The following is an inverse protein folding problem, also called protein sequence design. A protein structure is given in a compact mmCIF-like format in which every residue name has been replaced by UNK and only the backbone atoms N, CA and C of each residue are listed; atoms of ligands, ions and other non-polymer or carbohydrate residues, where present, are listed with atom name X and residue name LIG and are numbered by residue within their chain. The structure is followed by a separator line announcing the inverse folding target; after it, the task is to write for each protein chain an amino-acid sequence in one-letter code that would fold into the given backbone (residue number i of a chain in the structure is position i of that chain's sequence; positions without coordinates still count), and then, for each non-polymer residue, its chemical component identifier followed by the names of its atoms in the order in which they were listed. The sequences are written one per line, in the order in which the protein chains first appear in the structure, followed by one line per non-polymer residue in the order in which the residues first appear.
data_IF_174785303297
#
_entry.id   IF_174785303297
#
_cell.length_a   1.000
_cell.length_b   1.000
_cell.length_c   1.000
_cell.angle_alpha   90.00
_cell.angle_beta   90.00
_cell.angle_gamma   90.00
#
_symmetry.space_group_name_H-M   'P 1'
#
loop_
_entity.id
_entity.type
_entity.pdbx_description
1 polymer ?
#
# COMPACT_ATOMS: atom_id res chain seq x y z
N UNK A 1 14.35 42.05 -5.36
CA UNK A 1 13.58 41.14 -5.16
C UNK A 1 12.69 40.68 -5.97
N UNK A 2 13.02 39.28 -6.83
CA UNK A 2 12.28 38.54 -7.74
C UNK A 2 12.09 37.51 -7.34
N UNK A 3 10.41 37.38 -7.13
CA UNK A 3 9.07 36.33 -7.31
C UNK A 3 9.59 35.42 -7.79
N UNK A 4 10.08 34.34 -7.93
CA UNK A 4 9.70 32.92 -8.50
C UNK A 4 7.88 32.16 -8.44
N UNK A 5 7.14 32.48 -9.03
CA UNK A 5 5.89 31.82 -9.48
C UNK A 5 6.49 30.06 -9.50
N UNK A 6 5.58 29.61 -8.79
CA UNK A 6 6.48 27.83 -9.21
C UNK A 6 5.17 27.57 -10.09
N UNK A 7 5.19 26.93 -11.47
CA UNK A 7 4.24 26.93 -11.81
C UNK A 7 3.72 25.65 -11.77
N UNK A 8 2.00 25.31 -10.92
CA UNK A 8 1.51 24.75 -10.87
C UNK A 8 1.08 24.39 -12.35
N UNK A 9 1.52 23.44 -13.04
CA UNK A 9 0.76 22.46 -14.19
C UNK A 9 -0.61 21.83 -13.81
N UNK A 10 -1.32 22.38 -14.48
CA UNK A 10 -2.76 21.98 -14.07
C UNK A 10 -3.25 21.50 -15.41
N UNK A 11 -2.57 20.59 -15.97
CA UNK A 11 -3.50 19.29 -17.16
C UNK A 11 -4.90 19.63 -17.03
N UNK A 12 -5.41 20.08 -17.78
CA UNK A 12 -6.48 19.94 -18.14
C UNK A 12 -7.31 19.25 -19.31
N UNK A 13 -7.80 18.19 -18.69
CA UNK A 13 -7.96 16.75 -19.77
C UNK A 13 -9.24 16.95 -20.23
N UNK A 14 -9.61 17.59 -21.52
CA UNK A 14 -10.33 17.45 -22.43
C UNK A 14 -11.07 16.12 -22.93
N UNK A 15 -12.40 15.83 -22.37
CA UNK A 15 -12.63 14.36 -22.95
C UNK A 15 -13.47 14.30 -23.94
N UNK A 16 -12.16 13.88 -25.49
CA UNK A 16 -12.56 13.54 -26.83
C UNK A 16 -13.02 12.02 -26.31
N UNK A 17 -14.68 12.02 -26.83
CA UNK A 17 -15.04 10.44 -26.77
C UNK A 17 -14.90 10.17 -28.27
N UNK A 18 -14.05 8.96 -28.18
CA UNK A 18 -13.88 8.16 -29.35
C UNK A 18 -14.28 6.46 -28.82
N UNK A 19 -15.57 6.42 -29.01
CA UNK A 19 -15.88 5.01 -29.34
C UNK A 19 -15.48 4.38 -30.45
N UNK A 20 -14.47 3.57 -29.90
CA UNK A 20 -13.96 2.15 -30.59
C UNK A 20 -14.39 0.54 -29.73
N UNK A 21 -15.61 0.20 -30.11
CA UNK A 21 -15.63 -1.14 -30.34
C UNK A 21 -14.97 -2.16 -30.87
N UNK A 22 -13.99 -2.99 -30.47
CA UNK A 22 -13.07 -3.69 -31.23
C UNK A 22 -13.72 -5.45 -30.53
N UNK A 23 -14.08 -6.26 -31.13
CA UNK A 23 -14.36 -7.44 -31.14
C UNK A 23 -13.16 -8.13 -31.17
N UNK A 24 -12.80 -9.17 -30.60
CA UNK A 24 -11.66 -10.42 -31.20
C UNK A 24 -11.73 -11.26 -30.30
N UNK A 25 -11.79 -12.28 -30.67
CA UNK A 25 -11.55 -13.79 -30.38
C UNK A 25 -9.94 -13.99 -30.24
N UNK A 26 -9.01 -13.49 -29.68
CA UNK A 26 -7.56 -14.37 -29.61
C UNK A 26 -7.36 -14.67 -28.11
N UNK A 27 -6.52 -15.64 -28.43
CA UNK A 27 -5.67 -16.64 -27.18
C UNK A 27 -4.90 -15.62 -26.03
N UNK A 28 -5.55 -15.36 -24.75
CA UNK A 28 -4.55 -14.75 -23.75
C UNK A 28 -3.40 -14.36 -23.60
N UNK A 29 -2.29 -14.42 -25.06
CA UNK A 29 -0.94 -13.26 -24.41
C UNK A 29 -1.48 -12.39 -23.19
N UNK A 30 -0.64 -12.00 -22.27
CA UNK A 30 -0.65 -11.20 -20.78
C UNK A 30 0.05 -9.85 -21.66
N UNK A 31 0.39 -9.30 -22.85
CA UNK A 31 1.11 -8.43 -23.33
C UNK A 31 0.12 -7.46 -24.26
N UNK A 32 -0.55 -6.73 -24.02
CA UNK A 32 -1.90 -5.57 -24.49
C UNK A 32 -0.90 -4.17 -25.34
N UNK A 33 -1.15 -4.85 -26.65
CA UNK A 33 -0.80 -3.58 -27.47
C UNK A 33 -0.99 -2.39 -27.34
N UNK A 34 -1.29 -1.77 -26.26
CA UNK A 34 -2.19 -0.46 -25.60
C UNK A 34 -1.68 -0.12 -24.64
N UNK A 35 -0.61 1.11 -24.33
CA UNK A 35 -0.49 1.44 -23.04
C UNK A 35 -1.86 1.54 -22.31
N UNK A 36 -3.03 1.74 -22.53
CA UNK A 36 -3.77 2.09 -21.66
C UNK A 36 -4.58 0.55 -21.01
N UNK A 37 -3.85 0.45 -20.02
CA UNK A 37 -3.83 -0.79 -19.14
C UNK A 37 -5.77 -0.56 -18.46
N UNK A 38 -6.27 -1.22 -18.03
CA UNK A 38 -7.67 -1.39 -17.34
C UNK A 38 -7.23 -2.21 -16.10
N UNK A 39 -6.95 -1.88 -14.69
CA UNK A 39 -6.95 -2.76 -13.84
C UNK A 39 -8.15 -2.66 -13.12
N UNK A 40 -8.15 -3.84 -12.14
CA UNK A 40 -9.48 -3.88 -11.16
C UNK A 40 -9.18 -4.28 -10.34
N UNK A 41 -9.69 -3.85 -9.04
CA UNK A 41 -9.77 -4.20 -7.66
C UNK A 41 -11.33 -4.32 -7.15
N UNK A 42 -11.42 -5.82 -6.41
CA UNK A 42 -12.72 -6.05 -6.01
C UNK A 42 -12.77 -5.72 -4.36
N UNK A 43 -14.20 -5.40 -3.90
CA UNK A 43 -14.08 -5.37 -2.80
C UNK A 43 -13.49 -4.04 -2.20
N UNK A 44 -13.05 -3.09 -3.03
CA UNK A 44 -12.33 -1.54 -2.37
C UNK A 44 -13.92 -0.81 -1.71
N UNK A 45 -13.23 -0.45 -0.35
CA UNK A 45 -13.60 0.94 0.53
C UNK A 45 -13.72 2.29 0.15
N UNK A 46 -14.69 3.31 0.52
CA UNK A 46 -14.05 4.71 0.20
C UNK A 46 -12.84 4.70 1.71
N UNK A 47 -11.85 5.80 1.19
CA UNK A 47 -10.75 6.41 1.87
C UNK A 47 -9.49 4.61 1.38
N UNK A 48 -9.98 3.68 1.04
CA UNK A 48 -8.96 2.75 0.44
C UNK A 48 -8.21 3.85 -0.57
N UNK A 49 -6.52 3.34 -0.60
CA UNK A 49 -5.58 4.16 -1.43
C UNK A 49 -4.95 3.62 -2.54
N UNK A 50 -4.80 3.78 -3.91
CA UNK A 50 -4.11 3.16 -5.01
C UNK A 50 -2.59 4.00 -5.25
N UNK A 51 -1.51 3.10 -5.06
CA UNK A 51 -0.38 3.77 -5.53
C UNK A 51 0.09 3.09 -6.83
N UNK A 52 1.32 3.79 -7.30
CA UNK A 52 1.86 2.97 -8.40
C UNK A 52 3.34 3.73 -8.06
N UNK A 53 4.27 2.79 -7.90
CA UNK A 53 5.96 3.22 -7.79
C UNK A 53 6.32 3.17 -8.82
N UNK A 54 7.67 3.78 -9.39
CA UNK A 54 8.54 2.98 -10.56
C UNK A 54 9.62 1.98 -9.49
N UNK A 55 10.51 1.55 -10.04
CA UNK A 55 11.85 0.51 -9.53
C UNK A 55 12.85 0.79 -8.48
N UNK A 56 12.71 2.13 -8.29
CA UNK A 56 13.14 3.05 -7.14
C UNK A 56 12.30 3.19 -5.77
N UNK A 57 10.80 2.72 -5.95
CA UNK A 57 10.33 2.98 -5.39
C UNK A 57 9.20 4.57 -4.89
N UNK A 58 9.86 4.68 -5.56
CA UNK A 58 9.46 6.55 -6.23
C UNK A 58 7.56 6.43 -6.66
N UNK A 59 6.77 7.06 -5.80
CA UNK A 59 5.70 7.34 -6.19
C UNK A 59 5.31 8.57 -7.45
N UNK A 60 4.64 7.49 -8.15
CA UNK A 60 4.47 8.28 -9.35
C UNK A 60 2.90 8.62 -9.83
N UNK A 61 1.98 7.90 -9.12
CA UNK A 61 0.64 8.14 -9.14
C UNK A 61 -0.08 7.75 -7.74
N UNK A 62 -0.58 8.42 -7.12
CA UNK A 62 -1.83 8.50 -6.19
C UNK A 62 -3.69 8.35 -6.08
N UNK A 63 -4.13 8.03 -5.56
CA UNK A 63 -5.25 7.95 -5.62
C UNK A 63 -5.86 7.68 -4.39
N UNK A 64 -6.97 8.17 -3.94
CA UNK A 64 -7.94 7.70 -3.07
C UNK A 64 -9.19 7.33 -3.31
N UNK A 65 -9.82 6.06 -3.28
CA UNK A 65 -10.84 5.31 -3.57
C UNK A 65 -11.96 6.34 -3.06
N UNK A 66 -13.01 6.60 -4.04
CA UNK A 66 -14.08 7.46 -3.26
C UNK A 66 -15.44 6.83 -3.18
N UNK A 67 -15.65 5.53 -4.25
CA UNK A 67 -16.56 4.40 -3.76
C UNK A 67 -16.59 3.15 -3.47
N UNK A 68 -17.09 2.13 -2.55
CA UNK A 68 -17.26 1.00 -2.39
C UNK A 68 -17.49 0.09 -3.43
N UNK A 69 -17.15 -0.88 -3.26
CA UNK A 69 -17.34 -2.51 -4.42
C UNK A 69 -16.29 -2.67 -5.03
N UNK A 70 -16.60 -2.99 -6.90
CA UNK A 70 -15.51 -3.06 -7.46
C UNK A 70 -14.96 -1.53 -8.26
N UNK A 71 -13.98 -1.16 -7.98
CA UNK A 71 -13.02 -0.25 -8.48
C UNK A 71 -12.42 -0.80 -10.04
N UNK A 72 -12.34 -0.09 -11.14
CA UNK A 72 -11.47 -0.30 -12.13
C UNK A 72 -11.53 1.17 -12.71
N UNK A 73 -9.78 1.04 -13.30
CA UNK A 73 -9.88 2.50 -13.86
C UNK A 73 -8.68 1.83 -15.09
N UNK A 74 -8.73 2.86 -16.08
CA UNK A 74 -7.80 2.69 -16.87
C UNK A 74 -6.56 3.44 -17.09
N UNK A 75 -5.66 3.07 -16.86
CA UNK A 75 -4.95 3.91 -17.26
C UNK A 75 -3.47 4.09 -18.20
N UNK A 76 -3.43 5.05 -18.78
CA UNK A 76 -2.97 5.54 -19.60
C UNK A 76 -1.04 5.54 -19.18
N UNK A 77 -0.59 4.62 -19.43
CA UNK A 77 1.17 4.71 -19.13
C UNK A 77 1.76 5.08 -20.56
N UNK A 78 1.32 5.60 -21.62
CA UNK A 78 2.37 6.17 -22.64
C UNK A 78 3.63 6.49 -22.30
N UNK A 79 3.26 7.45 -20.97
CA UNK A 79 4.43 8.26 -20.77
C UNK A 79 5.37 7.58 -19.64
N UNK A 80 5.25 6.56 -19.33
CA UNK A 80 5.82 5.65 -18.65
C UNK A 80 7.29 5.75 -19.23
N UNK A 81 8.26 5.49 -18.77
CA UNK A 81 9.33 4.85 -19.29
C UNK A 81 9.98 3.20 -18.96
N UNK A 82 10.56 2.59 -19.87
CA UNK A 82 10.55 1.10 -19.50
C UNK A 82 11.42 1.01 -18.37
N UNK A 83 10.92 -0.21 -17.57
CA UNK A 83 10.67 -0.60 -16.88
C UNK A 83 9.74 -1.21 -15.60
N UNK A 84 10.75 -1.65 -14.23
CA UNK A 84 9.28 -2.45 -12.91
C UNK A 84 8.74 -1.16 -12.94
N UNK A 85 7.07 -1.44 -12.58
CA UNK A 85 6.64 -0.77 -11.24
C UNK A 85 5.70 -1.82 -10.86
N UNK A 86 5.71 -1.21 -9.70
CA UNK A 86 4.67 -1.34 -8.47
C UNK A 86 3.57 -0.61 -7.83
N UNK A 87 1.92 -1.62 -8.51
CA UNK A 87 0.79 -1.24 -8.13
C UNK A 87 0.95 -1.82 -6.78
N UNK A 88 0.12 -0.90 -5.49
CA UNK A 88 0.00 -1.01 -4.22
C UNK A 88 -1.53 -0.25 -3.89
N UNK A 89 -2.65 -1.38 -3.97
CA UNK A 89 -3.83 -1.05 -3.44
C UNK A 89 -3.94 -1.42 -1.56
N UNK A 90 -3.53 0.37 -0.67
CA UNK A 90 -3.74 -0.08 0.73
C UNK A 90 -5.36 -0.05 1.08
N UNK A 91 -5.65 -1.24 2.12
CA UNK A 91 -6.82 -1.06 2.82
C UNK A 91 -6.94 -1.33 3.88
N UNK A 92 -7.91 -1.11 4.52
CA UNK A 92 -8.34 -1.62 5.99
C UNK A 92 -7.00 -2.79 6.90
N UNK A 93 -6.75 -3.41 6.49
CA UNK A 93 -6.39 -4.50 6.89
C UNK A 93 -4.92 -5.35 6.24
N UNK A 94 -5.47 -5.50 5.18
CA UNK A 94 -4.36 -5.59 4.21
C UNK A 94 -4.04 -4.94 2.87
N UNK A 95 -3.03 -4.74 2.22
CA UNK A 95 -2.11 -4.38 0.76
C UNK A 95 -2.26 -5.43 -0.53
N UNK A 96 -2.70 -5.13 -0.97
CA UNK A 96 -2.84 -6.10 -2.55
C UNK A 96 -1.62 -5.18 -3.24
N UNK A 97 -0.25 -6.05 -3.76
CA UNK A 97 0.86 -5.67 -4.32
C UNK A 97 0.77 -6.65 -5.70
N UNK A 98 0.81 -5.82 -7.00
CA UNK A 98 0.58 -5.98 -7.93
C UNK A 98 2.17 -5.43 -8.49
N UNK A 99 3.25 -6.49 -9.49
CA UNK A 99 3.93 -6.10 -10.44
C UNK A 99 3.48 -5.86 -12.33
N UNK A 100 3.88 -4.83 -12.73
CA UNK A 100 4.00 -5.18 -13.79
C UNK A 100 5.55 -4.13 -14.55
N UNK A 101 5.79 -4.42 -15.92
CA UNK A 101 6.60 -4.45 -16.51
C UNK A 101 6.07 -3.60 -17.68
N UNK A 102 6.95 -2.22 -18.11
CA UNK A 102 6.76 -1.53 -19.74
C UNK A 102 7.90 -1.78 -20.11
N UNK A 103 7.71 -2.17 -21.54
CA UNK A 103 9.19 -2.18 -22.44
C UNK A 103 8.95 -2.02 -23.55
N UNK A 104 9.35 -1.05 -24.27
CA UNK A 104 9.48 -1.35 -25.58
C UNK A 104 7.71 -0.30 -25.78
N UNK A 105 6.99 -0.02 -25.02
CA UNK A 105 5.81 0.29 -25.21
C UNK A 105 4.60 -0.65 -24.80
N UNK A 106 5.02 -1.88 -25.16
CA UNK A 106 4.10 -2.76 -24.04
C UNK A 106 4.10 -3.11 -22.65
N UNK A 107 3.05 -3.73 -22.01
CA UNK A 107 2.94 -3.97 -20.58
C UNK A 107 2.54 -5.33 -20.44
N UNK A 108 3.94 -5.72 -19.57
CA UNK A 108 3.17 -7.28 -19.04
C UNK A 108 3.28 -7.20 -17.69
N UNK A 109 1.60 -8.16 -17.40
CA UNK A 109 2.17 -8.24 -15.83
C UNK A 109 2.59 -9.42 -15.16
N UNK A 110 3.83 -9.11 -14.63
CA UNK A 110 4.00 -9.88 -13.66
C UNK A 110 3.49 -11.06 -12.44
N UNK A 111 2.17 -11.20 -13.04
CA UNK A 111 1.47 -12.42 -11.90
C UNK A 111 2.38 -13.12 -10.84
N UNK A 112 2.94 -14.12 -10.97
CA UNK A 112 3.83 -14.37 -10.02
C UNK A 112 4.46 -13.81 -8.73
N UNK A 113 4.70 -12.66 -9.56
CA UNK A 113 5.49 -11.44 -7.77
C UNK A 113 4.17 -10.95 -7.23
N UNK A 114 2.59 -10.94 -7.68
CA UNK A 114 1.92 -10.56 -7.17
C UNK A 114 1.93 -11.17 -5.78
N UNK A 115 1.93 -9.94 -4.46
CA UNK A 115 1.39 -10.31 -3.01
C UNK A 115 0.24 -9.59 -2.25
N UNK A 116 0.25 -10.19 -0.89
CA UNK A 116 -0.99 -9.87 -0.19
C UNK A 116 0.26 -9.26 1.23
N UNK A 117 0.26 -8.25 1.85
CA UNK A 117 0.71 -8.08 2.90
C UNK A 117 -0.65 -7.61 4.02
N UNK A 118 -0.37 -8.20 5.09
CA UNK A 118 -1.32 -8.36 6.15
C UNK A 118 -0.45 -7.19 7.21
N UNK A 119 -1.67 -6.37 7.13
CA UNK A 119 -1.01 -5.25 8.31
C UNK A 119 -1.30 -5.86 9.84
N UNK A 120 -0.11 -5.45 10.76
CA UNK A 120 -0.30 -5.67 12.05
C UNK A 120 -1.45 -5.57 12.28
N UNK A 121 -2.17 -5.96 13.44
CA UNK A 121 -3.37 -5.50 14.18
C UNK A 121 -2.65 -5.17 16.07
N UNK A 122 -3.11 -3.93 16.38
CA UNK A 122 -2.60 -3.48 17.68
C UNK A 122 -3.81 -3.07 18.41
N UNK A 123 -4.21 -4.12 19.12
CA UNK A 123 -5.29 -3.81 20.14
C UNK A 123 -4.65 -3.67 22.26
N UNK A 124 -5.86 -2.34 22.49
CA UNK A 124 -5.19 -2.55 23.86
C UNK A 124 -6.62 -2.75 25.01
N UNK A 125 -6.50 -3.49 25.28
CA UNK A 125 -7.26 -3.87 26.82
C UNK A 125 -6.94 -3.50 27.95
N UNK A 126 -7.48 -2.57 28.58
CA UNK A 126 -6.92 -2.48 30.20
C UNK A 126 -5.62 -1.70 29.75
N UNK A 127 -4.77 -2.61 31.00
CA UNK A 127 -3.53 -2.51 31.01
C UNK A 127 -2.83 -3.71 29.84
N UNK A 128 -3.56 -3.96 29.03
CA UNK A 128 -2.65 -5.13 27.73
C UNK A 128 -2.82 -4.15 26.83
N UNK A 129 -1.23 -4.76 25.91
CA UNK A 129 -1.36 -4.19 24.94
C UNK A 129 -0.96 -5.40 23.79
N UNK A 130 -1.83 -6.28 22.75
CA UNK A 130 -2.03 -7.09 22.15
C UNK A 130 -1.68 -6.58 20.50
N UNK A 131 -0.60 -7.44 20.22
CA UNK A 131 0.00 -6.89 18.98
C UNK A 131 -0.19 -8.98 17.66
N UNK A 132 -0.79 -9.02 16.53
CA UNK A 132 -0.88 -9.79 15.98
C UNK A 132 -0.59 -9.40 14.22
N UNK A 133 0.12 -10.15 13.79
CA UNK A 133 0.15 -10.65 12.35
C UNK A 133 0.50 -11.61 11.89
N UNK A 134 -0.14 -11.64 10.98
CA UNK A 134 0.10 -13.02 9.64
C UNK A 134 0.82 -12.74 8.45
N UNK A 135 2.27 -13.52 8.31
CA UNK A 135 2.53 -13.35 7.07
C UNK A 135 3.53 -14.15 6.67
N UNK A 136 3.17 -15.38 5.63
CA UNK A 136 3.43 -16.19 4.88
C UNK A 136 4.78 -16.52 4.52
N UNK A 137 5.26 -14.70 4.42
CA UNK A 137 6.89 -14.68 4.11
C UNK A 137 7.97 -15.24 5.05
N UNK A 138 7.71 -14.96 6.87
CA UNK A 138 8.21 -14.98 7.53
C UNK A 138 9.04 -13.62 8.07
N UNK A 139 8.47 -12.48 7.57
CA UNK A 139 9.72 -11.42 8.05
C UNK A 139 9.50 -10.91 9.82
N UNK A 140 10.34 -10.64 10.01
CA UNK A 140 10.90 -10.30 11.36
C UNK A 140 9.72 -8.99 11.70
N UNK A 141 9.57 -9.03 12.89
CA UNK A 141 8.84 -7.69 13.69
C UNK A 141 9.25 -7.04 14.65
N UNK A 142 9.38 -5.40 14.19
CA UNK A 142 9.91 -4.94 15.38
C UNK A 142 9.04 -4.48 16.12
N UNK A 143 9.24 -4.22 17.62
CA UNK A 143 8.23 -3.73 18.69
C UNK A 143 9.04 -2.27 19.58
N UNK A 144 8.55 -1.09 19.01
CA UNK A 144 9.14 0.04 20.03
C UNK A 144 7.83 0.46 20.81
N UNK A 145 7.66 0.30 21.97
CA UNK A 145 6.50 0.37 23.45
C UNK A 145 7.59 1.72 24.03
N UNK A 146 6.68 3.00 23.77
CA UNK A 146 7.14 4.48 24.79
C UNK A 146 5.76 4.77 25.60
N UNK A 147 6.47 5.16 26.96
CA UNK A 147 5.93 6.34 28.02
C UNK A 147 6.01 7.68 28.19
N UNK A 148 5.49 8.39 28.17
CA UNK A 148 5.59 10.12 27.88
C UNK A 148 6.84 10.10 26.84
N UNK A 149 6.61 9.70 25.78
CA UNK A 149 7.94 9.88 24.47
C UNK A 149 9.50 8.98 25.33
N UNK A 150 9.38 7.95 26.14
CA UNK A 150 10.32 7.28 26.46
C UNK A 150 10.10 6.04 26.25
N UNK A 151 11.53 5.41 25.86
CA UNK A 151 11.02 4.18 24.92
C UNK A 151 11.50 3.35 26.23
N UNK A 152 10.25 2.30 26.49
CA UNK A 152 10.10 1.27 27.57
C UNK A 152 10.53 0.27 26.98
N UNK A 153 10.26 0.25 26.01
CA UNK A 153 10.80 -1.09 25.38
C UNK A 153 11.51 -1.57 23.93
N UNK A 154 12.08 -2.27 23.34
CA UNK A 154 12.56 -2.47 22.41
C UNK A 154 12.94 -3.93 22.11
N UNK A 155 12.06 -4.32 21.01
CA UNK A 155 12.00 -6.04 20.67
C UNK A 155 12.19 -6.48 19.38
N UNK A 156 12.76 -7.00 18.89
CA UNK A 156 12.77 -7.56 17.74
C UNK A 156 12.25 -9.46 17.82
N UNK A 157 11.43 -9.63 17.14
CA UNK A 157 10.52 -10.93 16.77
C UNK A 157 11.11 -11.84 15.70
N UNK A 158 11.31 -12.31 15.51
CA UNK A 158 11.73 -13.44 14.55
C UNK A 158 10.89 -13.85 13.68
N UNK A 159 10.59 -13.76 12.47
CA UNK A 159 9.39 -14.22 11.86
C UNK A 159 8.79 -16.11 11.93
N UNK A 160 7.23 -15.86 11.93
CA UNK A 160 7.11 -16.95 11.81
C UNK A 160 5.45 -15.96 11.10
N UNK A 161 4.96 -17.62 10.68
CA UNK A 161 3.39 -17.36 9.58
C UNK A 161 2.70 -16.35 10.61
N UNK A 162 2.23 -16.63 12.08
CA UNK A 162 1.11 -16.05 12.35
C UNK A 162 2.07 -15.89 14.08
N UNK A 163 2.34 -14.04 14.37
CA UNK A 163 2.72 -13.45 15.02
C UNK A 163 1.73 -12.89 16.32
N UNK A 164 2.05 -13.68 17.42
CA UNK A 164 1.07 -13.39 18.70
C UNK A 164 2.14 -12.67 19.87
N UNK A 165 1.97 -11.22 20.05
CA UNK A 165 2.88 -11.12 21.18
C UNK A 165 1.55 -9.94 22.17
N UNK A 166 2.56 -9.79 23.63
CA UNK A 166 1.27 -9.13 24.82
C UNK A 166 2.39 -8.75 25.38
N UNK A 167 1.95 -7.56 25.78
CA UNK A 167 2.54 -6.84 27.11
C UNK A 167 1.44 -6.46 27.96
N UNK A 168 2.18 -6.70 29.56
CA UNK A 168 1.48 -6.23 30.36
C UNK A 168 2.04 -4.90 30.55
N UNK A 169 1.17 -3.62 30.89
CA UNK A 169 1.76 -2.34 31.71
C UNK A 169 1.26 -2.48 32.92
N UNK A 170 1.60 -1.44 33.58
CA UNK A 170 1.65 -1.64 35.03
C UNK A 170 0.53 -0.62 35.41
N UNK A 171 -0.41 -0.63 35.85
CA UNK A 171 -1.76 -0.20 36.35
C UNK A 171 -1.25 1.02 36.86
N UNK A 172 -0.45 1.50 37.72
CA UNK A 172 0.15 2.73 38.68
C UNK A 172 0.93 3.52 37.45
N UNK A 173 1.34 3.25 36.43
CA UNK A 173 2.04 4.09 35.63
C UNK A 173 1.24 4.43 34.50
N UNK A 174 0.14 5.60 34.87
CA UNK A 174 -0.55 6.28 34.05
C UNK A 174 -0.11 7.08 32.97
N UNK A 175 -0.67 7.34 31.97
CA UNK A 175 -0.15 8.63 30.97
C UNK A 175 0.06 7.94 29.68
N UNK A 176 0.64 8.65 28.62
CA UNK A 176 0.84 8.52 27.23
C UNK A 176 1.26 7.68 26.78
N UNK A 177 0.90 6.60 26.58
CA UNK A 177 1.75 5.57 25.68
C UNK A 177 1.58 5.64 24.10
N UNK A 178 2.89 4.89 23.62
CA UNK A 178 3.34 5.01 21.91
C UNK A 178 3.64 3.47 21.47
N UNK A 179 2.86 2.71 20.60
CA UNK A 179 3.49 1.55 20.19
C UNK A 179 4.24 1.79 18.52
N UNK A 180 4.95 1.92 17.98
CA UNK A 180 5.51 1.56 16.84
C UNK A 180 5.86 -0.26 16.92
N UNK A 181 5.07 -0.84 15.34
CA UNK A 181 5.44 -1.66 14.93
C UNK A 181 5.87 -1.71 13.21
N UNK A 182 6.79 -2.43 12.91
CA UNK A 182 8.25 -2.23 11.77
C UNK A 182 8.22 -3.89 11.42
N UNK A 183 7.54 -3.58 9.78
CA UNK A 183 7.61 -5.06 9.45
C UNK A 183 7.44 -4.24 7.81
N UNK A 184 7.98 -5.18 6.86
CA UNK A 184 7.15 -5.11 5.44
C UNK A 184 7.95 -3.78 4.81
N UNK A 185 9.24 -3.51 5.31
CA UNK A 185 9.32 -1.83 5.12
C UNK A 185 8.44 -0.54 5.47
N UNK A 186 7.59 -0.45 6.41
CA UNK A 186 6.49 0.09 6.81
C UNK A 186 6.36 0.08 8.19
N UNK A 187 5.94 1.52 8.56
CA UNK A 187 5.56 1.81 10.28
C UNK A 187 4.12 1.58 10.49
N UNK A 188 3.57 0.78 11.66
CA UNK A 188 2.74 0.81 12.48
C UNK A 188 2.47 1.30 13.61
N UNK A 189 1.50 2.13 13.66
CA UNK A 189 1.71 3.51 14.70
C UNK A 189 0.10 3.27 15.60
N UNK A 190 0.67 3.25 17.03
CA UNK A 190 -0.95 3.44 17.83
C UNK A 190 -0.55 4.07 19.14
N UNK A 191 -0.99 5.03 19.44
CA UNK A 191 -1.31 5.62 20.45
C UNK A 191 -2.10 5.23 21.38
N UNK A 192 -2.31 5.38 22.85
CA UNK A 192 -3.69 5.88 23.64
C UNK A 192 -3.08 6.25 24.79
N UNK A 193 -3.90 5.73 26.21
CA UNK A 193 -3.43 5.84 27.68
C UNK A 193 -4.79 5.30 27.98
N UNK A 194 -3.56 4.98 29.29
CA UNK A 194 -4.27 3.91 30.66
C UNK A 194 -4.25 4.84 31.72
#
# INVERSE_FOLDING_TARGET
MRTTMKTILVVALMFGTLIGYANENTKSTNAVAVKRVKVEYKAVKIGHALTIKNEYGITIYKQVIQSSGTYSKTFDLTNLEDGIYTTELEKDFEIDVKKLEVKDGFVTFLKKENKKIFKPVIRTEGDLVLISKIDFNKQPLKIVLYYDNQVILSEKIEGEEVLNRVYKLSKSEKGAYKVLVYTDNRMYVKNFSI
#
